data_IF_338072377861
#
_entry.id   IF_338072377861
#
_cell.length_a   1.000
_cell.length_b   1.000
_cell.length_c   1.000
_cell.angle_alpha   90.00
_cell.angle_beta   90.00
_cell.angle_gamma   90.00
#
_symmetry.space_group_name_H-M   'P 1'
#
loop_
_entity.id
_entity.type
_entity.pdbx_description
1 polymer ?
#
# COMPACT_ATOMS: atom_id res chain seq x y z
N UNK A 1 5.45 -26.40 7.71
CA UNK A 1 5.19 -25.16 6.27
C UNK A 1 4.31 -24.72 6.99
N UNK A 2 4.10 -23.10 6.89
CA UNK A 2 3.42 -22.40 7.28
C UNK A 2 1.72 -22.77 6.50
N UNK A 3 0.68 -22.55 6.84
CA UNK A 3 -0.36 -22.94 5.97
C UNK A 3 -0.98 -21.21 5.99
N UNK A 4 -1.06 -20.38 7.11
CA UNK A 4 -1.96 -19.39 7.01
C UNK A 4 -0.81 -18.03 6.43
N UNK A 5 -1.74 -17.39 5.87
CA UNK A 5 -0.76 -15.88 5.66
C UNK A 5 0.10 -15.19 6.53
N UNK A 6 -0.87 -15.05 7.61
CA UNK A 6 -0.71 -14.33 9.20
C UNK A 6 1.03 -15.04 9.33
N UNK A 7 1.23 -16.12 9.24
CA UNK A 7 2.54 -16.98 9.75
C UNK A 7 3.84 -16.55 8.76
N UNK A 8 3.55 -16.68 7.49
CA UNK A 8 4.11 -16.00 6.58
C UNK A 8 4.80 -14.86 6.34
N UNK A 9 3.93 -13.29 6.87
CA UNK A 9 4.04 -12.61 6.59
C UNK A 9 5.08 -12.08 7.93
N UNK A 10 4.57 -12.83 9.33
CA UNK A 10 5.14 -12.78 10.58
C UNK A 10 6.78 -13.25 10.20
N UNK A 11 7.12 -14.25 9.11
CA UNK A 11 8.49 -14.66 8.94
C UNK A 11 9.57 -13.41 8.01
N UNK A 12 8.25 -13.19 7.23
CA UNK A 12 9.21 -11.85 6.84
C UNK A 12 9.43 -10.64 7.38
N UNK A 13 8.48 -10.34 8.34
CA UNK A 13 8.97 -9.58 9.74
C UNK A 13 10.01 -9.76 10.13
N UNK A 14 9.87 -10.80 10.79
CA UNK A 14 11.07 -11.37 11.94
C UNK A 14 12.98 -11.36 11.15
N UNK A 15 12.62 -11.43 9.53
CA UNK A 15 13.34 -11.62 8.97
C UNK A 15 14.06 -10.61 8.70
N UNK A 16 12.69 -9.50 8.33
CA UNK A 16 13.27 -8.03 8.16
C UNK A 16 14.02 -7.12 9.18
N UNK A 17 13.44 -7.46 10.66
CA UNK A 17 13.99 -7.20 11.86
C UNK A 17 14.96 -7.70 11.77
N UNK A 18 15.66 -9.27 12.11
CA UNK A 18 16.87 -9.44 12.05
C UNK A 18 18.20 -9.01 11.60
N UNK A 19 17.46 -8.65 9.85
CA UNK A 19 18.57 -8.43 9.37
C UNK A 19 18.96 -6.84 9.03
N UNK A 20 17.95 -5.63 9.11
CA UNK A 20 18.07 -4.22 9.38
C UNK A 20 17.35 -4.08 10.42
N UNK A 21 17.34 -4.09 11.59
CA UNK A 21 16.95 -3.89 12.46
C UNK A 21 15.69 -3.00 13.02
N UNK A 22 14.90 -3.46 12.14
CA UNK A 22 13.41 -3.30 12.16
C UNK A 22 12.60 -3.42 13.14
N UNK A 23 12.14 -2.60 14.08
CA UNK A 23 11.50 -2.74 15.21
C UNK A 23 10.25 -2.53 15.11
N UNK A 24 9.26 -3.05 16.67
CA UNK A 24 7.75 -3.63 16.77
C UNK A 24 7.04 -1.96 16.46
N UNK A 25 8.03 -1.14 17.26
CA UNK A 25 7.08 0.62 16.81
C UNK A 25 7.24 0.99 15.08
N UNK A 26 8.33 0.64 14.54
CA UNK A 26 8.41 1.22 13.47
C UNK A 26 7.08 0.41 12.41
N UNK A 27 6.61 -1.09 12.45
CA UNK A 27 5.52 -1.32 12.11
C UNK A 27 4.15 -0.54 12.82
N UNK A 28 4.23 -0.62 14.04
CA UNK A 28 3.16 0.19 14.38
C UNK A 28 3.17 1.95 14.23
N UNK A 29 4.06 2.70 13.50
CA UNK A 29 3.75 3.35 12.63
C UNK A 29 3.23 3.81 11.30
N UNK A 30 3.39 2.26 10.84
CA UNK A 30 2.46 2.34 9.79
C UNK A 30 0.77 1.84 9.73
N UNK A 31 0.63 1.39 11.25
CA UNK A 31 -0.46 1.00 11.70
C UNK A 31 -1.28 2.93 11.95
N UNK A 32 -0.59 3.62 12.93
CA UNK A 32 -1.08 4.50 12.85
C UNK A 32 -1.34 5.78 12.07
N UNK A 33 -0.36 5.52 11.47
CA UNK A 33 -0.62 6.26 9.77
C UNK A 33 -1.76 5.88 8.47
N UNK A 34 -2.49 4.40 8.82
CA UNK A 34 -3.10 4.03 8.56
C UNK A 34 -4.71 4.40 9.00
N UNK A 35 -4.77 4.37 10.29
CA UNK A 35 -5.47 5.24 10.83
C UNK A 35 -5.61 6.23 11.37
N UNK A 36 -4.87 6.95 10.66
CA UNK A 36 -5.00 8.70 10.48
C UNK A 36 -5.78 9.03 9.36
N UNK A 37 -5.25 8.55 8.58
CA UNK A 37 -6.01 8.90 7.25
C UNK A 37 -7.43 7.94 7.00
N UNK A 38 -7.40 7.21 8.40
CA UNK A 38 -9.01 5.96 8.29
C UNK A 38 -9.51 7.37 8.79
N UNK A 39 -9.13 8.08 9.91
CA UNK A 39 -10.37 9.22 10.51
C UNK A 39 -10.34 10.56 9.68
N UNK A 40 -9.57 10.45 8.49
CA UNK A 40 -10.49 11.17 7.36
C UNK A 40 -11.62 10.92 6.57
N UNK A 41 -11.87 9.42 6.71
CA UNK A 41 -12.21 8.73 5.84
C UNK A 41 -13.91 8.14 6.37
N UNK A 42 -14.63 9.00 5.97
CA UNK A 42 -16.18 8.78 6.73
C UNK A 42 -16.83 7.20 6.39
N UNK A 43 -15.88 6.65 5.62
CA UNK A 43 -16.21 5.13 4.85
C UNK A 43 -15.56 4.14 5.61
N UNK A 44 -14.51 4.76 6.17
CA UNK A 44 -13.58 3.55 7.13
C UNK A 44 -14.52 2.53 7.87
N UNK A 45 -14.04 1.11 8.14
CA UNK A 45 -14.37 0.89 8.94
C UNK A 45 -13.64 0.84 10.40
N UNK A 46 -12.75 1.35 10.48
CA UNK A 46 -12.11 1.52 11.66
C UNK A 46 -11.39 2.83 11.55
N UNK A 47 -12.08 3.68 12.71
CA UNK A 47 -11.71 5.21 12.48
C UNK A 47 -11.62 5.43 14.42
N UNK A 48 -11.21 6.25 14.83
CA UNK A 48 -11.01 6.74 16.35
C UNK A 48 -9.62 7.15 16.36
N UNK A 49 -9.10 7.25 17.91
CA UNK A 49 -7.29 7.34 18.55
C UNK A 49 -6.63 6.13 18.33
N UNK A 50 -5.54 6.41 17.59
CA UNK A 50 -4.89 4.64 17.86
C UNK A 50 -3.63 5.26 18.07
N UNK A 51 -2.74 4.63 19.25
CA UNK A 51 -1.22 5.42 19.32
C UNK A 51 -0.32 3.69 18.99
N UNK A 52 1.01 4.69 18.73
CA UNK A 52 1.99 3.20 18.84
C UNK A 52 1.90 2.33 19.82
N UNK A 53 1.46 2.69 21.31
CA UNK A 53 1.54 2.24 22.76
C UNK A 53 0.15 0.91 22.33
N UNK A 54 -0.90 1.36 21.83
CA UNK A 54 -2.07 0.48 21.86
C UNK A 54 -1.42 -0.78 20.62
N UNK A 55 -0.85 -0.51 19.43
CA UNK A 55 -1.37 -1.26 18.95
C UNK A 55 -0.06 -2.41 19.37
N UNK A 56 1.31 -1.70 20.17
CA UNK A 56 2.43 -2.58 20.87
C UNK A 56 1.61 -3.71 21.80
N UNK A 57 0.80 -2.96 22.32
CA UNK A 57 -0.58 -3.29 23.80
C UNK A 57 -0.99 -4.39 23.16
N UNK A 58 -1.90 -4.81 21.68
CA UNK A 58 -2.41 -5.18 21.17
C UNK A 58 -2.18 -6.84 21.55
N UNK A 59 -3.23 -7.96 21.15
CA UNK A 59 -2.65 -9.27 21.40
C UNK A 59 -1.85 -10.14 20.38
N UNK A 60 -1.52 -10.47 20.89
CA UNK A 60 0.06 -11.00 19.86
C UNK A 60 -0.62 -12.21 18.89
N UNK A 61 -0.50 -12.29 17.56
CA UNK A 61 -1.35 -13.24 17.09
C UNK A 61 -0.10 -14.17 16.39
N UNK A 62 0.70 -13.35 15.65
CA UNK A 62 2.38 -14.69 15.15
C UNK A 62 3.25 -13.49 15.10
N UNK A 63 4.37 -13.76 16.44
CA UNK A 63 5.27 -13.63 16.65
C UNK A 63 6.19 -12.96 15.76
N UNK A 64 6.31 -11.59 15.26
CA UNK A 64 6.68 -10.36 16.03
C UNK A 64 4.77 -9.51 15.87
N UNK A 65 4.27 -9.99 14.48
CA UNK A 65 2.71 -9.14 15.02
C UNK A 65 1.63 -9.20 15.71
N UNK A 66 1.23 -8.29 15.86
CA UNK A 66 -0.05 -8.34 17.22
C UNK A 66 -1.34 -8.24 15.58
N UNK A 67 -2.40 -8.23 16.64
CA UNK A 67 -3.77 -8.10 16.22
C UNK A 67 -3.72 -7.07 15.07
N UNK A 68 -3.66 -5.36 15.42
CA UNK A 68 -3.40 -4.09 14.82
C UNK A 68 -2.48 -3.96 13.96
N UNK A 69 -1.64 -5.03 13.65
CA UNK A 69 -0.49 -4.98 13.05
C UNK A 69 -1.42 -5.75 11.47
N UNK A 70 -2.57 -6.25 11.56
CA UNK A 70 -3.45 -6.91 10.51
C UNK A 70 -4.25 -6.56 9.98
N UNK A 71 -4.31 -6.59 8.44
CA UNK A 71 -5.59 -6.24 8.06
C UNK A 71 -6.91 -6.43 8.59
N UNK A 72 -7.80 -5.48 8.47
CA UNK A 72 -9.30 -6.53 8.75
C UNK A 72 -10.10 -7.23 8.12
N UNK A 73 -10.52 -7.74 8.48
CA UNK A 73 -11.49 -8.66 8.13
C UNK A 73 -13.10 -8.51 8.15
N UNK A 74 -13.47 -7.73 6.85
CA UNK A 74 -14.69 -6.93 6.33
C UNK A 74 -15.35 -7.64 4.71
N UNK A 75 -16.68 -7.41 4.53
CA UNK A 75 -17.20 -7.68 3.19
C UNK A 75 -17.01 -6.16 2.26
N UNK A 76 -17.29 -6.14 1.26
CA UNK A 76 -16.81 -5.26 0.31
C UNK A 76 -16.93 -5.44 -1.01
N UNK A 77 -17.23 -4.52 -2.07
CA UNK A 77 -16.54 -4.80 -3.41
C UNK A 77 -16.46 -3.62 -3.81
N UNK A 78 -16.30 -3.82 -5.36
CA UNK A 78 -15.89 -2.07 -6.11
C UNK A 78 -15.29 -2.70 -7.70
N UNK A 79 -15.72 -1.45 -8.17
CA UNK A 79 -15.48 -1.67 -9.74
C UNK A 79 -14.82 -0.32 -10.26
N UNK A 80 -14.22 -1.01 -11.46
CA UNK A 80 -13.58 0.11 -12.44
C UNK A 80 -14.10 -0.08 -13.77
N UNK A 81 -14.46 1.21 -14.32
CA UNK A 81 -14.44 1.22 -15.65
C UNK A 81 -13.55 1.74 -16.69
N UNK A 82 -12.83 0.83 -17.48
CA UNK A 82 -11.66 1.24 -18.56
C UNK A 82 -12.32 1.46 -19.76
N UNK A 83 -11.83 2.57 -20.45
CA UNK A 83 -12.48 3.17 -21.48
C UNK A 83 -11.23 3.67 -22.42
N UNK A 84 -11.39 3.57 -24.02
CA UNK A 84 -10.07 4.13 -24.64
C UNK A 84 -9.63 5.70 -24.13
N UNK A 85 -8.90 5.87 -24.12
CA UNK A 85 -8.19 7.64 -24.23
C UNK A 85 -9.01 8.73 -24.91
N UNK A 86 -9.25 8.58 -26.21
CA UNK A 86 -10.13 9.51 -27.35
C UNK A 86 -11.85 9.16 -26.87
N UNK A 87 -12.36 8.47 -26.15
CA UNK A 87 -13.83 8.06 -25.23
C UNK A 87 -13.51 8.84 -24.10
N UNK A 88 -12.78 8.45 -23.41
CA UNK A 88 -12.94 8.96 -22.03
C UNK A 88 -12.88 10.76 -22.12
N UNK A 89 -12.05 11.27 -22.70
CA UNK A 89 -12.26 12.54 -23.45
C UNK A 89 -13.55 13.02 -23.14
N UNK A 90 -14.66 12.66 -23.69
CA UNK A 90 -15.79 13.16 -24.19
C UNK A 90 -16.80 12.66 -22.83
N UNK A 91 -16.21 11.76 -21.42
CA UNK A 91 -17.14 11.18 -20.55
C UNK A 91 -17.19 12.96 -19.57
N UNK A 92 -18.32 12.57 -18.85
CA UNK A 92 -18.79 13.50 -17.93
C UNK A 92 -18.30 13.42 -16.42
N UNK A 93 -17.10 12.66 -16.15
CA UNK A 93 -16.22 12.42 -15.45
C UNK A 93 -15.03 12.63 -16.17
N UNK A 94 -13.72 13.68 -15.15
CA UNK A 94 -12.65 13.35 -15.43
C UNK A 94 -12.10 11.95 -15.33
N UNK A 95 -11.09 11.54 -16.44
CA UNK A 95 -10.33 10.26 -16.41
C UNK A 95 -9.55 10.43 -15.66
N UNK A 96 -9.15 9.43 -14.87
CA UNK A 96 -8.00 8.98 -14.41
C UNK A 96 -6.81 7.98 -15.29
N UNK A 97 -5.69 8.51 -15.73
CA UNK A 97 -4.67 8.13 -17.20
C UNK A 97 -4.14 6.80 -16.75
N UNK A 98 -4.27 5.91 -17.31
CA UNK A 98 -3.52 4.65 -17.32
C UNK A 98 -2.21 4.88 -17.58
N UNK A 99 -0.69 5.38 -17.18
CA UNK A 99 0.73 5.76 -17.50
C UNK A 99 0.84 4.56 -17.84
N UNK A 100 1.25 3.01 -16.99
CA UNK A 100 2.19 2.45 -16.68
C UNK A 100 1.52 1.46 -16.11
N UNK A 101 2.06 0.14 -16.36
CA UNK A 101 1.98 -1.25 -15.35
C UNK A 101 2.97 -2.32 -15.56
N UNK A 102 3.35 -3.07 -15.01
CA UNK A 102 3.69 -4.52 -15.05
C UNK A 102 3.39 -5.10 -13.50
N UNK A 103 3.23 -6.36 -14.11
CA UNK A 103 3.58 -8.02 -12.84
C UNK A 103 4.52 -8.62 -13.36
N UNK A 104 4.80 -8.96 -12.33
CA UNK A 104 6.00 -10.11 -11.55
C UNK A 104 5.46 -11.37 -10.36
N UNK A 105 5.65 -12.26 -10.91
CA UNK A 105 5.70 -13.89 -10.23
C UNK A 105 6.56 -14.30 -9.68
N UNK A 106 7.12 -14.81 -8.59
CA UNK A 106 8.29 -15.43 -8.46
C UNK A 106 7.94 -16.90 -7.68
N UNK A 107 7.06 -17.06 -6.97
CA UNK A 107 6.89 -18.27 -6.27
C UNK A 107 5.48 -18.57 -5.91
N UNK A 108 5.03 -19.90 -5.50
CA UNK A 108 3.61 -20.17 -5.11
C UNK A 108 3.73 -19.93 -3.69
N UNK A 109 4.54 -20.37 -2.71
CA UNK A 109 4.72 -20.37 -1.08
C UNK A 109 5.75 -20.04 -0.87
N UNK A 110 5.81 -18.90 0.24
CA UNK A 110 6.47 -18.62 1.05
C UNK A 110 7.99 -19.44 1.29
N UNK A 111 7.51 -20.94 1.27
CA UNK A 111 9.23 -21.64 1.65
C UNK A 111 9.87 -21.55 0.68
N UNK A 112 9.32 -20.64 -1.00
CA UNK A 112 10.16 -20.76 -2.10
C UNK A 112 10.36 -19.59 -2.20
N UNK A 113 10.35 -18.20 -1.57
CA UNK A 113 10.70 -17.13 -1.76
C UNK A 113 12.25 -17.24 -1.73
N UNK A 114 13.33 -16.97 -2.46
CA UNK A 114 14.73 -16.48 -2.40
C UNK A 114 14.99 -16.25 -1.25
N UNK A 115 14.27 -14.75 -0.65
CA UNK A 115 15.10 -13.89 0.36
C UNK A 115 13.54 -13.32 0.99
N UNK A 116 13.22 -13.25 1.81
CA UNK A 116 11.84 -13.18 2.56
C UNK A 116 11.73 -11.47 2.48
N UNK A 117 12.93 -10.61 2.58
CA UNK A 117 12.75 -9.06 2.25
C UNK A 117 12.50 -8.73 1.14
N UNK A 118 12.84 -9.53 0.16
CA UNK A 118 12.51 -8.65 -1.58
C UNK A 118 11.10 -9.55 -1.84
N UNK A 119 10.33 -8.95 -2.67
CA UNK A 119 9.18 -9.20 -2.74
C UNK A 119 9.65 -9.36 -5.06
N UNK A 120 8.71 -9.48 -5.74
CA UNK A 120 8.45 -9.37 -7.07
C UNK A 120 8.29 -8.13 -6.93
N UNK A 121 7.44 -7.11 -6.13
CA UNK A 121 7.93 -5.52 -6.54
C UNK A 121 9.15 -4.85 -6.56
N UNK A 122 10.27 -5.67 -6.56
CA UNK A 122 11.67 -5.16 -7.04
C UNK A 122 11.36 -5.70 -8.70
N UNK A 123 11.00 -5.90 -9.03
CA UNK A 123 10.53 -6.33 -10.65
C UNK A 123 9.50 -5.92 -11.12
N UNK A 124 8.59 -5.71 -10.65
CA UNK A 124 7.53 -5.23 -11.42
C UNK A 124 6.99 -3.88 -11.06
N UNK A 125 7.74 -2.83 -9.81
CA UNK A 125 7.73 -1.44 -9.96
C UNK A 125 8.98 -0.50 -11.12
N UNK A 126 10.50 -1.29 -10.91
CA UNK A 126 11.32 -0.32 -12.04
C UNK A 126 10.59 -0.31 -13.62
N UNK A 127 9.92 -2.09 -14.05
CA UNK A 127 8.95 -2.02 -15.42
C UNK A 127 7.68 -1.29 -15.27
N UNK A 128 7.06 -0.76 -13.91
CA UNK A 128 6.13 -0.01 -14.45
C UNK A 128 6.23 1.24 -14.52
N UNK A 129 7.51 1.87 -13.62
CA UNK A 129 8.27 3.00 -13.88
C UNK A 129 8.34 3.56 -15.38
N UNK A 130 9.26 2.45 -15.33
CA UNK A 130 9.79 2.35 -17.06
C UNK A 130 8.61 2.68 -18.40
N UNK A 131 7.69 2.03 -18.00
CA UNK A 131 6.73 2.00 -19.02
C UNK A 131 5.50 3.38 -18.72
N UNK A 132 5.76 3.64 -17.64
CA UNK A 132 5.19 5.32 -17.84
C UNK A 132 6.39 6.42 -17.98
N UNK A 133 7.67 6.11 -17.81
CA UNK A 133 8.36 7.39 -18.29
C UNK A 133 8.63 8.38 -16.61
N UNK A 134 8.27 7.49 -16.02
CA UNK A 134 8.20 8.45 -14.22
C UNK A 134 8.90 7.42 -13.81
N UNK A 135 9.38 8.32 -12.22
CA UNK A 135 10.28 7.61 -11.33
C UNK A 135 9.75 7.85 -10.08
N UNK A 136 10.15 6.82 -8.74
CA UNK A 136 9.16 7.17 -7.42
C UNK A 136 9.41 8.76 -6.95
N UNK A 137 10.71 9.47 -7.28
CA UNK A 137 10.17 10.98 -6.80
C UNK A 137 8.97 11.80 -8.17
N UNK A 138 8.05 11.33 -8.44
CA UNK A 138 7.32 11.72 -9.73
C UNK A 138 5.85 11.69 -8.84
N UNK A 139 5.93 10.46 -7.47
CA UNK A 139 4.84 10.00 -7.23
C UNK A 139 4.15 11.20 -6.03
N UNK A 140 2.76 11.27 -6.00
CA UNK A 140 2.25 12.06 -5.17
C UNK A 140 1.47 11.24 -4.12
N UNK A 141 0.88 10.24 -4.47
CA UNK A 141 0.62 8.66 -3.48
C UNK A 141 0.55 7.70 -4.07
N UNK A 142 0.88 6.48 -3.09
CA UNK A 142 1.42 5.12 -2.72
C UNK A 142 -0.10 4.60 -2.35
N UNK A 143 -0.73 3.76 -2.89
CA UNK A 143 -1.83 2.91 -2.73
C UNK A 143 -1.35 1.74 -2.74
N UNK A 144 -0.50 1.18 -1.35
CA UNK A 144 -0.21 0.25 -0.98
C UNK A 144 -1.24 -1.30 -0.47
N UNK A 145 -0.53 -2.23 -1.10
CA UNK A 145 -1.48 -3.55 -0.43
C UNK A 145 -1.12 -3.63 0.93
N UNK A 146 -1.88 -3.24 1.49
CA UNK A 146 -1.46 -3.45 3.04
C UNK A 146 -2.10 -4.42 4.46
N UNK A 147 -2.01 -5.52 3.75
CA UNK A 147 -2.34 -6.94 4.15
C UNK A 147 -2.25 -6.93 6.15
N UNK A 148 -0.50 -6.74 6.06
CA UNK A 148 0.17 -6.12 7.45
C UNK A 148 1.12 -5.43 7.57
N UNK A 149 1.53 -4.48 8.47
CA UNK A 149 2.06 -3.43 8.56
C UNK A 149 3.65 -3.79 7.96
N UNK A 150 3.94 -5.29 8.03
CA UNK A 150 5.19 -5.10 7.26
C UNK A 150 5.55 -5.10 5.88
N UNK A 151 4.35 -5.15 5.26
CA UNK A 151 3.97 -5.18 3.62
C UNK A 151 4.45 -3.97 2.92
N UNK A 152 3.81 -2.88 3.72
CA UNK A 152 4.16 -1.36 3.71
C UNK A 152 5.97 -1.02 3.42
N UNK A 153 6.14 -1.74 3.99
CA UNK A 153 7.86 -1.59 4.75
C UNK A 153 8.02 -2.21 3.34
N UNK A 154 8.01 -3.17 2.90
CA UNK A 154 8.55 -3.92 2.02
C UNK A 154 8.15 -3.33 0.56
N UNK A 155 7.15 -2.96 0.49
CA UNK A 155 6.46 -2.50 -0.47
C UNK A 155 7.56 -0.58 -1.09
N UNK A 156 7.52 -0.32 -0.10
CA UNK A 156 8.39 0.91 -0.05
C UNK A 156 9.37 0.93 -0.65
N UNK A 157 10.55 -0.05 0.25
CA UNK A 157 11.78 -0.60 -0.29
C UNK A 157 11.99 -1.04 -1.93
N UNK A 158 11.40 -2.09 -2.16
CA UNK A 158 10.86 -2.77 -3.52
C UNK A 158 10.54 -1.66 -4.49
N UNK A 159 9.52 -0.52 -4.27
CA UNK A 159 9.21 0.24 -5.47
C UNK A 159 10.34 1.49 -5.73
N UNK A 160 11.40 1.71 -4.10
CA UNK A 160 11.97 2.35 -4.74
C UNK A 160 11.82 3.81 -4.04
N UNK A 161 10.99 3.94 -3.25
CA UNK A 161 10.67 4.48 -2.53
C UNK A 161 12.26 5.50 -1.10
N UNK A 162 12.58 4.32 -0.49
CA UNK A 162 13.65 4.30 -0.30
C UNK A 162 14.34 2.59 -0.33
N UNK A 163 15.90 3.21 0.24
CA UNK A 163 16.54 1.76 -0.16
C UNK A 163 16.39 0.91 0.51
N UNK A 164 16.60 -0.69 0.56
CA UNK A 164 16.20 -1.76 1.13
C UNK A 164 16.82 -1.29 2.59
N UNK A 165 16.06 -1.91 3.32
CA UNK A 165 15.79 -1.99 4.80
C UNK A 165 15.90 -0.62 5.46
N UNK A 166 16.02 0.34 4.81
CA UNK A 166 15.81 1.78 5.25
C UNK A 166 14.07 2.22 5.52
N UNK A 167 12.76 1.30 4.78
CA UNK A 167 11.58 1.20 5.26
C UNK A 167 10.73 1.22 6.28
N UNK A 168 11.29 0.68 7.58
CA UNK A 168 11.34 0.99 8.84
C UNK A 168 11.82 2.40 9.37
N UNK A 169 12.73 2.73 9.00
CA UNK A 169 12.95 3.99 9.32
C UNK A 169 12.13 5.37 8.42
N UNK A 170 11.42 4.65 7.31
CA UNK A 170 11.08 5.67 6.08
C UNK A 170 10.10 6.35 6.58
N UNK A 171 9.44 5.16 7.35
CA UNK A 171 7.73 5.36 7.61
C UNK A 171 7.68 6.08 9.42
N UNK A 172 8.20 6.45 10.32
CA UNK A 172 8.79 6.77 11.38
C UNK A 172 7.92 8.09 11.39
N UNK A 173 7.62 9.01 12.56
CA UNK A 173 7.12 10.63 12.76
C UNK A 173 6.04 10.82 11.44
N UNK A 174 5.04 10.23 11.21
CA UNK A 174 4.10 10.30 10.94
C UNK A 174 4.28 10.61 8.81
N UNK A 175 6.20 10.32 8.75
CA UNK A 175 6.27 10.41 6.99
C UNK A 175 5.17 9.90 6.35
N UNK A 176 4.19 8.95 6.49
CA UNK A 176 3.29 8.36 5.28
C UNK A 176 1.75 9.01 5.87
N UNK A 177 1.84 9.17 7.09
CA UNK A 177 0.65 9.87 7.85
C UNK A 177 0.05 11.19 6.59
N UNK A 178 -1.15 11.99 7.00
CA UNK A 178 -1.77 13.02 6.69
C UNK A 178 -0.66 13.89 6.87
N UNK A 179 -0.04 14.89 5.98
CA UNK A 179 0.94 15.78 6.07
C UNK A 179 2.19 15.70 5.94
N UNK A 180 2.49 13.87 6.16
CA UNK A 180 3.80 13.41 5.75
C UNK A 180 4.51 13.79 4.72
N UNK A 181 5.76 13.09 4.37
CA UNK A 181 6.31 13.59 3.05
C UNK A 181 6.09 12.47 1.91
N UNK A 182 5.38 11.39 2.22
CA UNK A 182 4.71 10.48 1.06
C UNK A 182 3.38 10.56 1.57
N UNK A 183 2.23 10.81 0.89
CA UNK A 183 0.59 9.76 1.17
C UNK A 183 0.82 8.82 0.80
N UNK A 184 0.31 8.00 1.71
CA UNK A 184 0.05 6.22 2.04
C UNK A 184 -1.15 5.88 1.92
N UNK A 185 -1.87 5.45 1.62
CA UNK A 185 -3.33 4.10 1.46
C UNK A 185 -3.94 5.38 2.30
N UNK A 186 -4.53 6.55 1.32
CA UNK A 186 -5.04 7.71 2.05
C UNK A 186 -7.13 7.40 2.37
N UNK A 187 -7.03 6.34 1.74
CA UNK A 187 -7.93 5.87 2.43
C UNK A 187 -8.43 5.34 3.72
N UNK A 188 -7.28 4.92 4.46
CA UNK A 188 -7.19 4.18 5.46
C UNK A 188 -6.50 2.87 5.61
N UNK A 189 -6.19 2.23 4.06
CA UNK A 189 -5.96 1.08 3.62
C UNK A 189 -6.35 -0.08 3.97
N UNK A 190 -5.77 -1.26 3.83
CA UNK A 190 -6.56 -2.62 4.12
C UNK A 190 -6.67 -2.75 6.26
N UNK A 191 -5.51 -2.16 6.50
CA UNK A 191 -5.45 -1.92 7.85
C UNK A 191 -6.44 -0.92 8.75
N UNK A 192 -7.07 -0.29 8.22
CA UNK A 192 -8.19 0.78 9.10
C UNK A 192 -9.75 1.23 8.08
N UNK A 193 -9.64 0.75 6.69
CA UNK A 193 -10.49 0.86 5.76
C UNK A 193 -11.65 -0.27 5.48
N UNK A 194 -11.02 -1.25 4.72
CA UNK A 194 -11.75 -2.13 4.34
C UNK A 194 -10.62 -3.46 3.59
N UNK A 195 -10.96 -4.66 4.05
CA UNK A 195 -10.40 -5.68 3.37
C UNK A 195 -10.75 -6.73 3.12
N UNK A 196 -11.53 -7.03 2.01
CA UNK A 196 -12.91 -8.42 1.94
C UNK A 196 -11.76 -9.43 1.07
N UNK A 197 -10.18 -9.79 1.57
CA UNK A 197 -9.89 -10.58 0.96
C UNK A 197 -9.25 -10.22 -0.37
N UNK A 198 -9.60 -9.38 -1.69
CA UNK A 198 -9.01 -8.46 -2.55
C UNK A 198 -9.08 -7.30 -2.35
N UNK A 199 -7.89 -6.67 -2.22
CA UNK A 199 -8.46 -5.28 -1.92
C UNK A 199 -7.40 -4.59 -3.04
N UNK A 200 -7.27 -5.22 -4.14
CA UNK A 200 -6.61 -3.71 -5.19
C UNK A 200 -7.36 -3.38 -6.14
N UNK A 201 -8.89 -3.37 -6.28
CA UNK A 201 -9.41 -3.01 -6.57
C UNK A 201 -9.72 -1.31 -6.01
N UNK A 202 -9.57 -1.79 -4.46
CA UNK A 202 -9.82 -0.25 -3.35
C UNK A 202 -8.87 0.48 -3.35
N UNK A 203 -7.72 0.21 -3.80
CA UNK A 203 -6.77 0.68 -4.17
C UNK A 203 -6.59 1.93 -5.47
N UNK A 204 -7.30 1.74 -6.14
CA UNK A 204 -6.94 1.98 -7.68
C UNK A 204 -8.47 2.74 -7.40
N UNK A 205 -10.24 2.36 -7.02
CA UNK A 205 -10.98 3.79 -6.74
C UNK A 205 -10.29 4.67 -5.72
N UNK A 206 -9.97 4.56 -4.69
CA UNK A 206 -9.23 5.84 -3.74
C UNK A 206 -8.01 6.97 -4.68
N UNK A 207 -6.89 6.15 -5.38
CA UNK A 207 -6.24 6.92 -6.56
C UNK A 207 -7.27 7.52 -7.60
N UNK A 208 -8.22 6.75 -8.01
CA UNK A 208 -8.78 7.78 -8.99
C UNK A 208 -9.47 8.61 -8.53
N UNK A 209 -10.45 8.38 -6.91
CA UNK A 209 -11.18 9.42 -6.18
C UNK A 209 -9.81 10.84 -6.08
N UNK A 210 -8.72 10.39 -5.90
CA UNK A 210 -8.00 11.72 -5.23
C UNK A 210 -7.38 12.04 -6.88
N UNK A 211 -7.29 11.40 -7.96
CA UNK A 211 -6.83 12.14 -9.05
C UNK A 211 -7.86 13.34 -9.59
N UNK A 212 -9.06 13.33 -9.37
CA UNK A 212 -10.15 13.54 -9.73
C UNK A 212 -10.43 14.85 -8.67
N UNK A 213 -10.23 15.09 -7.24
CA UNK A 213 -10.06 15.89 -6.75
C UNK A 213 -11.36 15.65 -5.57
N UNK A 214 -11.64 14.73 -5.27
CA UNK A 214 -13.00 13.98 -5.00
C UNK A 214 -12.60 13.31 -3.68
N UNK A 215 -11.78 12.88 -2.84
CA UNK A 215 -11.18 12.17 -1.75
C UNK A 215 -12.40 13.00 -0.70
N UNK A 216 -12.59 14.27 -0.52
CA UNK A 216 -12.83 14.69 0.78
C UNK A 216 -12.05 15.49 1.55
N UNK A 217 -12.39 15.23 3.03
CA UNK A 217 -11.01 15.34 4.01
C UNK A 217 -9.76 15.34 3.89
N UNK A 218 -9.89 13.57 3.28
CA UNK A 218 -8.51 13.27 3.07
C UNK A 218 -7.84 13.25 1.33
N UNK A 219 -8.34 14.45 0.70
CA UNK A 219 -7.94 15.10 -0.47
C UNK A 219 -6.37 15.65 -0.43
N UNK A 220 -5.45 15.38 -0.87
CA UNK A 220 -4.39 15.69 -1.50
C UNK A 220 -4.11 17.07 -2.44
N UNK A 221 -3.87 18.27 -1.68
CA UNK A 221 -3.35 19.00 -2.24
C UNK A 221 -2.59 19.17 -3.85
N UNK A 222 -1.92 17.96 -4.06
CA UNK A 222 -1.80 18.12 -5.53
C UNK A 222 -1.49 16.47 -5.39
N UNK A 223 -2.30 16.08 -6.44
CA UNK A 223 -2.17 14.63 -6.95
C UNK A 223 -2.04 14.36 -8.19
N UNK A 224 -1.06 14.34 -8.98
CA UNK A 224 -0.82 14.68 -10.55
C UNK A 224 -0.92 12.91 -10.68
N UNK A 225 0.14 12.33 -9.62
CA UNK A 225 0.89 10.41 -9.89
C UNK A 225 0.26 9.92 -8.81
N UNK A 226 -0.51 9.14 -8.84
CA UNK A 226 -0.68 8.08 -8.07
C UNK A 226 -0.21 6.45 -8.27
N UNK A 227 0.32 5.81 -7.73
CA UNK A 227 1.22 4.47 -7.52
C UNK A 227 0.20 3.81 -7.25
N UNK A 228 -0.36 2.42 -7.47
CA UNK A 228 -1.29 1.29 -7.28
C UNK A 228 -0.18 0.06 -6.88
N UNK A 229 -0.25 -0.74 -6.23
CA UNK A 229 0.69 -1.83 -5.97
C UNK A 229 -0.48 -2.60 -5.23
N UNK A 230 -0.58 -4.06 -6.03
CA UNK A 230 -1.65 -4.93 -5.63
C UNK A 230 -0.55 -6.05 -5.25
N UNK A 231 -0.92 -6.86 -4.10
CA UNK A 231 0.08 -7.95 -3.66
C UNK A 231 -0.89 -9.58 -3.76
N UNK A 232 -0.59 -10.17 -4.63
CA UNK A 232 -1.32 -11.71 -4.22
C UNK A 232 -0.96 -12.73 -3.88
N UNK A 233 -1.86 -14.17 -3.19
CA UNK A 233 -0.81 -14.94 -2.96
C UNK A 233 -0.36 -14.36 -1.21
N UNK A 234 0.56 -15.19 -1.23
CA UNK A 234 1.52 -14.77 -0.33
C UNK A 234 2.73 -14.18 -0.78
N UNK A 235 3.06 -12.82 -1.06
CA UNK A 235 4.24 -11.95 -1.37
C UNK A 235 4.42 -12.88 -2.50
N UNK A 236 3.71 -13.58 -3.45
CA UNK A 236 4.11 -14.57 -4.38
C UNK A 236 3.64 -13.55 -5.72
N UNK A 237 2.87 -12.87 -5.88
CA UNK A 237 2.23 -12.32 -7.41
C UNK A 237 2.26 -10.53 -6.84
N UNK A 238 2.83 -10.03 -7.43
CA UNK A 238 3.16 -8.27 -7.47
C UNK A 238 2.69 -7.39 -9.05
N UNK A 239 1.84 -6.76 -8.76
CA UNK A 239 0.86 -5.52 -9.94
C UNK A 239 1.25 -4.63 -9.67
N UNK A 240 2.46 -3.66 -9.80
CA UNK A 240 2.12 -2.44 -9.78
C UNK A 240 1.81 -1.50 -11.13
N UNK A 241 1.05 -0.50 -10.82
CA UNK A 241 0.68 0.52 -11.84
C UNK A 241 0.72 2.44 -11.55
N UNK A 242 0.83 2.82 -12.61
CA UNK A 242 0.92 3.91 -12.68
C UNK A 242 -0.14 4.92 -13.24
N UNK A 243 -1.19 5.58 -12.14
CA UNK A 243 -2.64 6.75 -12.74
C UNK A 243 -2.26 8.08 -12.92
N UNK A 244 -2.69 8.83 -13.69
CA UNK A 244 -2.29 10.05 -13.94
C UNK A 244 -3.34 11.08 -13.78
N UNK A 245 -3.46 12.03 -13.39
CA UNK A 245 -4.28 13.64 -13.85
C UNK A 245 -3.76 14.18 -15.28
N UNK A 246 -4.76 15.01 -15.70
CA UNK A 246 -4.10 15.40 -17.11
C UNK A 246 -2.94 16.50 -17.21
N UNK A 247 -2.53 16.72 -15.60
CA UNK A 247 -1.33 17.50 -15.75
C UNK A 247 0.28 16.14 -15.72
N UNK A 248 -0.15 14.99 -15.49
CA UNK A 248 0.31 14.25 -15.84
C UNK A 248 1.36 13.20 -17.52
N UNK A 249 0.21 13.57 -18.15
CA UNK A 249 -0.01 13.65 -19.28
C UNK A 249 1.16 14.52 -20.26
#
# INVERSE_FOLDING_TARGET
>A
RPRHPLTAYALAASRHMYQFGTTREMLADVAVAARAWANLNPAAFARGPLTREDVLASRMVSDPLTVLDCCLVTDGAAACVLTRADRARHLRQKPAWFLGAAGAQWHRSISMMPDLTITAASESGPRAFAAAGLSPSDVNLAMLYDAFTITTILFLEDLGFCPKGEGGRFVQDGAIAPGGRLAVNTNGGGLSCVHPGMYGLFLIVEAVLQLRGRAGERQLPVCDVALVHGNGGTLSSQVTALLGSDAAL
#
